data_IF_287826142138
#
_entry.id   IF_287826142138
#
_cell.length_a   1.000
_cell.length_b   1.000
_cell.length_c   1.000
_cell.angle_alpha   90.00
_cell.angle_beta   90.00
_cell.angle_gamma   90.00
#
_symmetry.space_group_name_H-M   'P 1'
#
loop_
_entity.id
_entity.type
_entity.pdbx_description
1 polymer ?
#
# COMPACT_ATOMS: atom_id res chain seq x y z
N UNK A 1 -74.81 5.24 -40.13
CA UNK A 1 -75.45 6.58 -39.77
C UNK A 1 -74.88 6.85 -38.44
N UNK A 2 -73.60 7.33 -38.04
CA UNK A 2 -72.18 8.07 -38.93
C UNK A 2 -71.31 8.06 -37.76
N UNK A 3 -70.40 8.03 -37.70
CA UNK A 3 -69.03 8.81 -38.19
C UNK A 3 -68.81 9.94 -37.26
N UNK A 4 -68.07 10.62 -36.75
CA UNK A 4 -66.23 10.02 -36.39
C UNK A 4 -65.93 10.40 -35.36
N UNK A 5 -64.92 9.68 -34.78
CA UNK A 5 -63.13 10.86 -34.03
C UNK A 5 -63.51 11.54 -33.81
N UNK A 6 -63.06 12.41 -32.37
CA UNK A 6 -61.90 13.06 -31.84
C UNK A 6 -61.05 12.76 -30.87
N UNK A 7 -60.07 13.24 -31.34
CA UNK A 7 -58.76 12.62 -30.27
C UNK A 7 -58.13 13.96 -29.74
N UNK A 8 -57.79 13.69 -29.06
CA UNK A 8 -56.43 14.54 -28.35
C UNK A 8 -55.85 13.90 -26.87
N UNK A 9 -54.74 13.78 -26.56
CA UNK A 9 -54.24 13.39 -25.79
C UNK A 9 -54.03 14.06 -24.41
N UNK A 10 -53.45 13.06 -23.18
CA UNK A 10 -53.10 13.84 -22.06
C UNK A 10 -52.13 12.39 -21.12
N UNK A 11 -51.21 12.43 -22.22
CA UNK A 11 -49.65 11.94 -22.02
C UNK A 11 -48.74 12.96 -21.45
N UNK A 12 -48.87 13.50 -20.22
CA UNK A 12 -48.43 14.53 -19.43
C UNK A 12 -48.98 14.57 -18.11
N UNK A 13 -47.98 14.36 -17.10
CA UNK A 13 -47.27 14.81 -16.44
C UNK A 13 -46.79 13.82 -15.11
N UNK A 14 -46.76 12.45 -15.21
CA UNK A 14 -46.46 11.43 -14.48
C UNK A 14 -44.88 11.16 -14.45
N UNK A 15 -43.53 12.16 -14.83
CA UNK A 15 -42.64 11.93 -15.38
C UNK A 15 -41.61 12.82 -14.98
N UNK A 16 -41.67 13.32 -13.70
CA UNK A 16 -40.52 14.22 -12.65
C UNK A 16 -40.05 13.83 -11.59
N UNK A 17 -39.44 12.78 -11.14
CA UNK A 17 -38.66 12.09 -10.75
C UNK A 17 -37.39 11.83 -11.63
N UNK A 18 -36.77 12.81 -11.35
CA UNK A 18 -35.23 12.73 -12.19
C UNK A 18 -34.73 11.03 -11.77
N UNK A 19 -34.53 10.21 -12.22
CA UNK A 19 -33.46 8.96 -11.58
C UNK A 19 -32.19 10.03 -11.73
N UNK A 20 -31.49 9.89 -10.55
CA UNK A 20 -30.11 10.20 -10.15
C UNK A 20 -29.42 9.24 -11.39
N UNK A 21 -28.54 9.72 -11.92
CA UNK A 21 -27.74 8.77 -12.41
C UNK A 21 -27.08 7.30 -12.40
N UNK A 22 -28.00 6.33 -12.73
CA UNK A 22 -27.77 5.09 -12.41
C UNK A 22 -25.95 5.17 -12.81
N UNK A 23 -25.09 5.52 -11.75
CA UNK A 23 -24.08 4.52 -11.43
C UNK A 23 -23.70 3.50 -12.31
N UNK A 24 -23.38 3.38 -14.14
CA UNK A 24 -22.95 2.37 -14.71
C UNK A 24 -21.81 1.92 -13.79
N UNK A 25 -22.04 0.68 -13.39
CA UNK A 25 -21.27 0.00 -12.41
C UNK A 25 -21.05 -1.00 -14.15
N UNK A 26 -19.55 -0.43 -14.25
CA UNK A 26 -18.76 -0.85 -16.02
C UNK A 26 -18.62 -2.27 -14.93
N UNK A 27 -19.39 -3.41 -15.86
CA UNK A 27 -19.25 -4.56 -15.75
C UNK A 27 -17.93 -5.00 -15.41
N UNK A 28 -16.99 -4.21 -15.74
CA UNK A 28 -15.29 -4.88 -15.72
C UNK A 28 -15.09 -4.24 -14.25
N UNK A 29 -15.61 -3.31 -13.70
CA UNK A 29 -15.30 -3.13 -11.92
C UNK A 29 -16.25 -3.80 -11.27
N UNK A 30 -17.23 -4.48 -11.84
CA UNK A 30 -18.30 -5.15 -10.79
C UNK A 30 -17.50 -6.83 -10.20
N UNK A 31 -16.50 -7.23 -11.01
CA UNK A 31 -15.63 -7.91 -10.63
C UNK A 31 -14.68 -7.49 -9.64
N UNK A 32 -14.37 -6.52 -10.13
CA UNK A 32 -12.74 -5.76 -8.99
C UNK A 32 -13.44 -5.44 -7.78
N UNK A 33 -14.68 -5.10 -7.76
CA UNK A 33 -14.95 -4.84 -6.30
C UNK A 33 -15.88 -5.71 -5.62
N UNK A 34 -15.72 -6.85 -5.56
CA UNK A 34 -15.98 -7.70 -4.96
C UNK A 34 -14.98 -8.64 -3.66
N UNK A 35 -15.16 -8.07 -2.81
CA UNK A 35 -13.87 -8.70 -2.08
C UNK A 35 -13.45 -10.05 -1.48
N UNK A 36 -12.52 -10.20 -2.32
CA UNK A 36 -11.79 -11.24 -2.60
C UNK A 36 -11.29 -11.82 -1.27
N UNK A 37 -11.67 -11.91 -0.07
CA UNK A 37 -10.69 -12.07 1.39
C UNK A 37 -10.22 -13.50 0.92
N UNK A 38 -10.88 -14.50 0.80
CA UNK A 38 -10.53 -16.12 0.99
C UNK A 38 -9.87 -16.07 0.15
N UNK A 39 -9.24 -15.90 -0.96
CA UNK A 39 -8.76 -16.12 -2.49
C UNK A 39 -7.28 -15.51 -1.88
N UNK A 40 -7.35 -14.04 -1.34
CA UNK A 40 -6.26 -13.65 -0.48
C UNK A 40 -5.55 -14.34 0.71
N UNK A 41 -6.26 -14.96 1.83
CA UNK A 41 -5.69 -15.87 2.45
C UNK A 41 -4.73 -17.11 1.77
N UNK A 42 -6.13 -17.50 1.20
CA UNK A 42 -5.46 -18.92 0.73
C UNK A 42 -4.04 -18.29 -0.53
N UNK A 43 -4.02 -17.65 -1.19
CA UNK A 43 -2.49 -16.99 -1.76
C UNK A 43 -1.60 -16.66 -0.72
N UNK A 44 -1.94 -16.16 0.45
CA UNK A 44 -0.94 -16.16 1.60
C UNK A 44 -0.44 -17.50 2.23
N UNK A 45 -1.34 -18.19 2.48
CA UNK A 45 -0.99 -19.83 2.64
C UNK A 45 -0.38 -20.68 2.12
N UNK A 46 -0.71 -20.04 0.50
CA UNK A 46 0.30 -20.63 -0.67
C UNK A 46 1.88 -20.53 -0.58
N UNK A 47 1.75 -19.16 -0.80
CA UNK A 47 3.12 -18.09 -0.90
C UNK A 47 3.85 -18.61 0.41
N UNK A 48 3.25 -18.57 1.23
CA UNK A 48 3.93 -18.95 2.92
C UNK A 48 4.45 -20.51 2.59
N UNK A 49 4.19 -21.43 2.33
CA UNK A 49 4.08 -22.58 1.69
C UNK A 49 5.74 -23.14 1.27
N UNK A 50 5.24 -21.70 -0.30
CA UNK A 50 6.14 -21.73 -1.12
C UNK A 50 7.78 -21.58 -0.60
N UNK A 51 7.16 -20.44 0.20
CA UNK A 51 9.17 -20.07 1.17
C UNK A 51 9.29 -20.86 1.69
N UNK A 52 8.52 -21.64 2.31
CA UNK A 52 9.38 -22.69 3.32
C UNK A 52 10.15 -24.12 3.05
N UNK A 53 9.93 -23.92 1.48
CA UNK A 53 9.97 -25.27 0.73
C UNK A 53 11.41 -24.54 -0.37
N UNK A 54 11.41 -22.77 -0.64
CA UNK A 54 12.32 -22.82 -1.50
C UNK A 54 13.58 -22.25 -0.47
N UNK A 55 13.91 -21.99 0.99
CA UNK A 55 14.47 -21.63 1.77
C UNK A 55 15.70 -23.28 1.69
N UNK A 56 16.57 -23.01 1.31
CA UNK A 56 17.55 -24.09 1.30
C UNK A 56 18.90 -23.71 2.15
N UNK A 57 18.94 -24.90 3.06
CA UNK A 57 19.70 -24.91 4.09
C UNK A 57 21.11 -24.66 4.23
N UNK A 58 22.10 -24.11 2.99
CA UNK A 58 23.37 -23.54 2.41
C UNK A 58 23.90 -22.20 2.71
N UNK A 59 22.99 -21.31 2.52
CA UNK A 59 23.81 -20.21 3.08
C UNK A 59 21.96 -18.83 4.06
N UNK A 60 22.31 -19.12 5.25
CA UNK A 60 22.29 -18.59 5.95
C UNK A 60 21.50 -17.29 5.96
N UNK A 61 22.91 -16.32 5.46
CA UNK A 61 22.51 -15.31 5.21
C UNK A 61 21.31 -14.93 4.22
N UNK A 62 21.50 -15.46 3.18
CA UNK A 62 20.42 -15.75 2.09
C UNK A 62 18.78 -16.03 2.34
N UNK A 63 18.99 -17.02 3.51
CA UNK A 63 17.71 -17.16 4.20
C UNK A 63 16.87 -16.16 5.16
N UNK A 64 17.78 -15.59 5.90
CA UNK A 64 17.16 -14.34 6.04
C UNK A 64 17.22 -13.59 5.22
N UNK A 65 17.50 -13.02 4.16
CA UNK A 65 17.06 -12.17 3.40
C UNK A 65 15.81 -12.42 2.56
N UNK A 66 15.49 -13.80 2.39
CA UNK A 66 14.30 -14.21 1.88
C UNK A 66 13.31 -14.14 3.19
N UNK A 67 13.28 -14.39 4.21
CA UNK A 67 12.40 -14.61 5.14
C UNK A 67 11.83 -13.65 5.87
N UNK A 68 12.70 -12.42 5.82
CA UNK A 68 12.17 -11.19 6.05
C UNK A 68 11.43 -10.60 4.87
N UNK A 69 12.13 -10.91 3.81
CA UNK A 69 10.73 -10.26 1.91
C UNK A 69 10.01 -10.92 2.45
N UNK A 70 9.58 -12.27 2.55
CA UNK A 70 8.41 -13.31 2.61
C UNK A 70 7.53 -12.55 4.17
N UNK A 71 8.20 -12.22 5.00
CA UNK A 71 7.54 -11.77 6.14
C UNK A 71 6.53 -10.36 5.64
N UNK A 72 7.66 -9.48 5.37
CA UNK A 72 7.19 -8.06 4.40
C UNK A 72 5.96 -8.23 3.73
N UNK A 73 6.31 -9.26 3.42
CA UNK A 73 5.25 -9.08 1.80
C UNK A 73 3.49 -9.68 2.20
N UNK A 74 3.95 -10.67 3.46
CA UNK A 74 2.73 -11.32 3.97
C UNK A 74 1.76 -10.42 4.82
N UNK A 75 2.82 -8.96 5.68
CA UNK A 75 2.32 -8.29 6.07
C UNK A 75 1.41 -7.23 5.87
N UNK A 76 1.81 -6.82 4.20
CA UNK A 76 1.33 -6.12 3.29
C UNK A 76 0.09 -6.54 2.54
N UNK A 77 -0.08 -8.16 2.31
CA UNK A 77 -1.07 -8.70 1.95
C UNK A 77 -2.23 -8.87 3.01
N UNK A 78 -2.11 -9.03 4.19
CA UNK A 78 -2.79 -9.22 5.13
C UNK A 78 -2.81 -7.67 5.42
N UNK A 79 -2.33 -6.68 5.02
CA UNK A 79 -2.74 -4.64 5.60
C UNK A 79 -4.03 -4.76 4.63
N UNK A 80 -3.54 -5.03 3.44
CA UNK A 80 -4.77 -4.90 1.98
C UNK A 80 -6.02 -5.45 2.40
N UNK A 81 -6.02 -6.47 3.87
CA UNK A 81 -7.54 -7.45 3.92
C UNK A 81 -7.90 -6.35 5.12
N UNK A 82 -7.32 -6.29 5.90
CA UNK A 82 -7.45 -5.98 7.44
C UNK A 82 -8.09 -4.38 7.63
N UNK A 83 -7.16 -3.21 6.61
CA UNK A 83 -7.38 -2.00 6.69
C UNK A 83 -8.46 -1.87 5.60
N UNK A 84 -9.38 -0.47 6.48
CA UNK A 84 -10.75 0.09 6.14
C UNK A 84 -10.48 0.97 4.88
N UNK A 85 -11.33 0.61 3.77
CA UNK A 85 -11.23 1.77 2.43
C UNK A 85 -11.10 3.49 3.24
N UNK A 86 -9.48 3.92 2.93
CA UNK A 86 -9.79 5.14 2.49
C UNK A 86 -10.57 5.93 2.21
N UNK A 87 -10.47 7.10 2.31
CA UNK A 87 -11.47 8.44 1.13
C UNK A 87 -10.67 8.81 -0.14
N UNK A 88 -9.66 8.06 -0.49
CA UNK A 88 -8.92 7.99 -2.01
C UNK A 88 -9.42 7.02 -2.24
N UNK A 89 -10.34 6.83 -3.35
CA UNK A 89 -10.87 6.02 -4.10
C UNK A 89 -10.62 5.89 -5.55
N UNK A 90 -9.62 6.87 -6.43
CA UNK A 90 -9.34 6.52 -7.52
C UNK A 90 -7.03 6.53 -7.10
N UNK A 91 -6.77 5.47 -8.09
CA UNK A 91 -6.88 4.56 -9.12
C UNK A 91 -7.49 3.72 -8.82
N UNK A 92 -7.08 2.86 -7.47
CA UNK A 92 -7.39 1.53 -6.78
C UNK A 92 -7.73 1.24 -5.44
N UNK A 93 -8.71 1.08 -4.96
CA UNK A 93 -8.61 0.94 -3.05
C UNK A 93 -7.58 0.09 -2.82
N UNK A 94 -6.75 -0.99 -3.25
CA UNK A 94 -6.11 -2.02 -2.74
C UNK A 94 -4.69 -1.30 -2.70
N UNK A 95 -4.28 -0.43 -3.73
CA UNK A 95 -3.50 0.23 -3.53
C UNK A 95 -2.71 1.21 -2.55
N UNK A 96 -4.26 2.06 -2.26
CA UNK A 96 -3.91 2.85 -0.62
C UNK A 96 -3.97 1.80 0.19
N UNK A 97 -4.60 0.46 -0.05
CA UNK A 97 -4.69 0.10 1.33
C UNK A 97 -2.91 -0.24 1.77
N UNK A 98 -2.54 -0.99 0.71
CA UNK A 98 -0.81 -1.69 0.30
C UNK A 98 -0.21 -0.31 0.85
N UNK A 99 -0.19 0.71 0.53
CA UNK A 99 0.23 2.44 0.85
C UNK A 99 0.33 2.27 2.57
N UNK A 100 -0.71 2.35 3.03
CA UNK A 100 -1.50 2.48 4.70
C UNK A 100 0.13 1.44 5.23
N UNK A 101 -0.23 -0.19 4.88
CA UNK A 101 0.05 -1.11 5.10
C UNK A 101 1.75 -1.36 4.96
N UNK A 102 2.60 -0.81 4.09
CA UNK A 102 3.97 -0.13 3.88
C UNK A 102 4.46 0.89 4.86
N UNK A 103 3.19 1.94 4.82
CA UNK A 103 3.43 3.34 6.16
C UNK A 103 3.61 2.38 7.59
N UNK A 104 2.87 1.40 7.52
CA UNK A 104 2.80 1.05 9.30
C UNK A 104 4.35 0.09 9.16
N UNK A 105 4.49 -0.72 8.06
CA UNK A 105 5.52 -1.49 8.50
C UNK A 105 7.57 -0.81 7.98
N UNK A 106 7.26 0.30 7.52
CA UNK A 106 8.29 0.94 7.85
C UNK A 106 8.24 2.11 9.06
N UNK A 107 7.32 2.36 9.47
CA UNK A 107 7.09 3.03 10.87
C UNK A 107 7.75 2.02 12.45
N UNK A 108 7.24 1.01 12.43
CA UNK A 108 7.83 -0.03 12.73
C UNK A 108 9.73 -0.76 12.73
N UNK A 109 9.62 0.07 11.51
CA UNK A 109 11.18 -0.42 11.54
C UNK A 109 11.81 0.62 11.86
N UNK A 110 11.79 2.06 11.66
CA UNK A 110 12.02 3.10 12.32
C UNK A 110 12.16 2.92 14.04
N UNK A 111 10.88 2.68 14.74
CA UNK A 111 11.09 2.68 16.14
C UNK A 111 11.85 1.32 16.28
N UNK A 112 12.18 0.65 15.71
CA UNK A 112 13.57 -0.58 15.95
C UNK A 112 14.92 0.02 15.91
N UNK A 113 15.09 0.65 14.96
CA UNK A 113 16.11 1.40 14.55
C UNK A 113 16.31 2.61 15.80
N UNK A 114 15.43 3.22 16.16
CA UNK A 114 15.75 4.22 17.05
C UNK A 114 16.48 3.53 18.38
N UNK A 115 15.63 2.74 18.51
CA UNK A 115 15.94 2.35 19.90
C UNK A 115 17.71 1.25 19.93
N UNK A 116 17.98 1.29 18.49
CA UNK A 116 19.66 0.84 18.58
C UNK A 116 20.85 1.49 18.70
N UNK A 117 21.54 1.22 19.40
CA UNK A 117 23.38 1.71 19.26
C UNK A 117 23.41 2.19 17.89
N UNK A 118 24.06 3.28 17.82
CA UNK A 118 25.01 3.96 16.77
C UNK A 118 25.62 2.52 15.61
N UNK A 119 26.41 2.11 16.39
CA UNK A 119 27.41 1.38 15.78
C UNK A 119 26.17 -0.39 15.23
N UNK A 120 25.23 -0.85 16.01
CA UNK A 120 24.41 -2.00 15.70
C UNK A 120 23.50 -1.67 14.94
N UNK A 121 22.71 -0.19 14.47
CA UNK A 121 21.72 0.39 13.83
C UNK A 121 22.68 0.15 12.12
N UNK A 122 24.09 0.89 12.12
CA UNK A 122 24.77 0.87 10.89
C UNK A 122 24.98 -0.87 10.23
N UNK A 123 24.98 -1.84 11.01
CA UNK A 123 25.30 -3.06 11.15
C UNK A 123 23.86 -3.89 10.06
N UNK A 124 22.36 -3.11 10.69
CA UNK A 124 20.99 -3.23 10.63
C UNK A 124 21.47 -2.72 8.95
N UNK A 125 20.96 -1.33 9.05
CA UNK A 125 21.10 -0.76 7.98
C UNK A 125 22.02 -1.37 6.53
N UNK A 126 23.42 -2.44 6.97
CA UNK A 126 23.92 -3.11 6.11
C UNK A 126 23.33 -4.27 5.23
N UNK A 127 21.91 -4.90 5.84
CA UNK A 127 20.96 -5.88 5.21
C UNK A 127 20.27 -5.59 4.18
N UNK A 128 20.31 -4.17 4.45
CA UNK A 128 19.44 -3.32 2.92
C UNK A 128 20.50 -3.09 2.05
N UNK A 129 21.19 -2.52 2.02
CA UNK A 129 22.12 -1.74 1.00
C UNK A 129 23.97 -2.38 1.87
N UNK A 130 24.37 -2.98 0.86
CA UNK A 130 25.97 -3.05 1.44
C UNK A 130 26.66 -2.03 1.53
N UNK A 131 25.70 -0.86 0.73
CA UNK A 131 26.74 0.34 0.62
C UNK A 131 26.82 1.32 1.90
N UNK A 132 25.87 1.03 2.39
CA UNK A 132 25.70 1.52 3.98
C UNK A 132 26.35 0.72 4.94
N UNK A 133 26.91 2.06 6.09
CA UNK A 133 27.71 1.46 7.22
C UNK A 133 28.98 1.85 7.46
N UNK A 134 29.63 2.27 5.66
CA UNK A 134 31.22 3.23 5.97
C UNK A 134 30.69 4.14 7.18
N UNK A 135 31.66 4.34 7.84
CA UNK A 135 31.90 5.63 8.41
C UNK A 135 31.85 6.80 7.80
N UNK A 136 30.81 7.62 8.00
CA UNK A 136 30.99 8.82 7.37
C UNK A 136 32.03 9.76 7.63
N UNK A 137 32.95 10.45 7.15
CA UNK A 137 33.29 11.55 8.22
C UNK A 137 32.40 12.52 8.44
N UNK A 138 33.16 12.73 9.64
CA UNK A 138 32.24 13.43 10.58
C UNK A 138 32.42 14.90 10.39
N UNK A 139 31.38 15.25 9.95
CA UNK A 139 31.23 16.66 9.50
C UNK A 139 30.76 17.08 10.33
N UNK A 140 31.41 18.14 11.31
CA UNK A 140 31.48 19.11 12.07
C UNK A 140 30.56 20.37 11.88
N UNK A 141 29.02 20.27 12.19
CA UNK A 141 27.62 21.04 11.19
C UNK A 141 28.01 22.41 12.48
N UNK A 142 29.29 22.59 13.60
CA UNK A 142 28.26 23.26 14.57
C UNK A 142 30.31 23.87 15.47
N UNK A 143 31.18 23.58 14.72
CA UNK A 143 32.29 23.88 15.37
C UNK A 143 32.93 25.22 15.65
N UNK A 144 32.56 26.01 13.79
CA UNK A 144 32.73 27.04 13.57
C UNK A 144 31.66 27.97 14.24
N UNK A 145 31.50 29.38 15.22
CA UNK A 145 30.61 29.57 15.64
C UNK A 145 31.38 31.74 14.81
N UNK A 146 32.16 31.34 14.14
CA UNK A 146 33.26 32.47 13.60
C UNK A 146 31.79 32.97 12.26
N UNK A 147 32.03 34.76 12.88
CA UNK A 147 30.99 35.32 11.66
C UNK A 147 32.19 35.79 10.61
N UNK A 148 31.99 34.56 9.72
CA UNK A 148 33.06 34.54 8.89
C UNK A 148 32.20 34.27 7.23
N UNK A 149 32.42 34.96 6.46
CA UNK A 149 31.21 35.24 4.68
C UNK A 149 31.01 33.67 4.09
N UNK A 150 32.39 32.51 4.71
CA UNK A 150 32.30 31.13 3.84
C UNK A 150 31.37 30.34 5.21
N UNK A 151 31.40 31.05 6.16
CA UNK A 151 30.83 30.29 7.12
C UNK A 151 28.77 30.75 7.57
N UNK A 152 28.51 31.41 6.46
CA UNK A 152 27.26 32.09 6.35
C UNK A 152 26.76 31.73 4.90
N UNK A 153 27.27 31.79 4.32
CA UNK A 153 26.90 31.26 2.97
C UNK A 153 27.31 29.92 2.35
#
# INVERSE_FOLDING_TARGET
MDATADKKPAAAAAAATSPLPQDQSDPTLSFFNKPHTITLLISTFLFLVYVAFYSNHADENLNNKWGLGAGCMVFVIIGIVVFRDGPFIRPHPAFWRAVLALNVLYQMGLVFVLFQNKDSARRSMQFFDSNLGKPLPEKSYAENCDFTVQNVW
#
